data_IF_787124022710
#
_entry.id   IF_787124022710
#
_cell.length_a   1.000
_cell.length_b   1.000
_cell.length_c   1.000
_cell.angle_alpha   90.00
_cell.angle_beta   90.00
_cell.angle_gamma   90.00
#
_symmetry.space_group_name_H-M   'P 1'
#
loop_
_entity.id
_entity.type
_entity.pdbx_description
1 polymer ?
#
# COMPACT_ATOMS: atom_id res chain seq x y z
N UNK A 1 -10.95 -32.94 0.87
CA UNK A 1 -10.93 -32.07 -0.05
C UNK A 1 -11.08 -30.16 1.07
N UNK A 2 -9.92 -30.03 1.29
CA UNK A 2 -9.65 -28.19 2.05
C UNK A 2 -10.45 -27.66 0.13
N UNK A 3 -11.42 -26.57 0.96
CA UNK A 3 -11.51 -25.41 -0.05
C UNK A 3 -10.41 -24.51 0.28
N UNK A 4 -9.93 -24.33 -1.26
CA UNK A 4 -8.91 -23.36 -1.57
C UNK A 4 -9.41 -22.10 -1.56
N UNK A 5 -9.32 -21.39 -0.08
CA UNK A 5 -9.72 -20.25 0.18
C UNK A 5 -8.96 -19.06 -0.91
N UNK A 6 -9.62 -18.72 -1.68
CA UNK A 6 -9.25 -17.84 -2.43
C UNK A 6 -8.59 -16.47 -1.74
N UNK A 7 -7.13 -16.41 -1.60
CA UNK A 7 -5.93 -15.88 -1.28
C UNK A 7 -6.70 -14.41 -1.67
N UNK A 8 -7.33 -13.53 -0.45
CA UNK A 8 -7.65 -12.22 -0.91
C UNK A 8 -6.35 -11.54 -1.65
N UNK A 9 -6.62 -10.66 -1.91
CA UNK A 9 -5.59 -9.59 -2.55
C UNK A 9 -6.24 -8.20 -2.92
N UNK A 10 -5.20 -7.39 -2.15
CA UNK A 10 -5.37 -5.31 -2.03
C UNK A 10 -5.36 -5.00 -3.69
N UNK A 11 -6.41 -4.44 -3.87
CA UNK A 11 -6.49 -2.96 -5.11
C UNK A 11 -7.02 -1.89 -5.03
N UNK A 12 -6.26 -1.33 -5.94
CA UNK A 12 -6.40 0.34 -6.06
C UNK A 12 -7.74 0.84 -5.50
N UNK A 13 -8.45 -0.19 -6.03
CA UNK A 13 -10.42 0.27 -5.95
C UNK A 13 -11.30 -0.08 -4.91
N UNK A 14 -10.42 -0.46 -3.78
CA UNK A 14 -10.84 -0.98 -2.21
C UNK A 14 -10.61 -0.15 -1.71
N UNK A 15 -11.91 0.05 -0.91
CA UNK A 15 -12.43 0.96 0.67
C UNK A 15 -10.95 1.01 1.74
N UNK A 16 -10.64 1.92 2.34
CA UNK A 16 -9.70 2.02 3.12
C UNK A 16 -10.17 0.57 4.60
N UNK A 17 -11.44 0.72 4.77
CA UNK A 17 -12.46 -0.48 5.36
C UNK A 17 -11.83 -1.90 4.65
N UNK A 18 -12.01 -2.22 3.70
CA UNK A 18 -11.95 -3.21 3.06
C UNK A 18 -10.62 -3.72 2.83
N UNK A 19 -9.60 -3.01 2.67
CA UNK A 19 -8.02 -3.19 3.03
C UNK A 19 -7.41 -3.50 4.35
N UNK A 20 -8.22 -2.60 5.55
CA UNK A 20 -7.88 -3.12 6.69
C UNK A 20 -8.56 -4.41 6.89
N UNK A 21 -9.47 -4.69 6.82
CA UNK A 21 -10.21 -5.95 7.02
C UNK A 21 -9.11 -7.44 6.23
N UNK A 22 -9.02 -6.78 5.34
CA UNK A 22 -7.97 -8.33 4.70
C UNK A 22 -6.80 -8.18 5.63
N UNK A 23 -6.14 -6.95 5.73
CA UNK A 23 -4.88 -6.92 6.64
C UNK A 23 -5.16 -7.38 8.12
N UNK A 24 -6.10 -7.74 8.56
CA UNK A 24 -6.69 -7.94 9.89
C UNK A 24 -6.66 -9.61 9.87
N UNK A 25 -7.95 -10.41 9.04
CA UNK A 25 -7.52 -11.80 8.48
C UNK A 25 -6.55 -12.33 8.03
N UNK A 26 -4.99 -11.45 7.60
CA UNK A 26 -3.81 -12.01 7.34
C UNK A 26 -3.06 -12.07 8.07
N UNK A 27 -3.16 -11.02 9.50
CA UNK A 27 -2.66 -10.81 10.98
C UNK A 27 -1.55 -9.64 10.50
N UNK A 28 -1.77 -9.00 9.03
CA UNK A 28 -0.84 -8.36 8.68
C UNK A 28 -0.89 -7.11 9.53
N UNK A 29 0.16 -6.49 9.90
CA UNK A 29 0.33 -5.22 11.32
C UNK A 29 1.09 -4.25 9.99
N UNK A 30 2.29 -4.19 8.98
CA UNK A 30 2.67 -3.63 8.72
C UNK A 30 3.07 -3.97 7.52
N UNK A 31 3.60 -2.92 6.10
CA UNK A 31 3.81 -3.92 5.02
C UNK A 31 4.23 -2.46 4.37
N UNK A 32 4.83 -2.88 3.47
CA UNK A 32 5.33 -2.02 2.10
C UNK A 32 5.17 -2.29 0.99
N UNK A 33 5.32 -1.29 0.06
CA UNK A 33 5.38 -1.06 -1.49
C UNK A 33 6.68 -0.30 -1.59
N UNK A 34 7.55 -0.92 -2.52
CA UNK A 34 9.00 -0.38 -2.69
C UNK A 34 9.64 -0.45 -4.25
N UNK A 35 9.60 0.27 -4.51
CA UNK A 35 10.23 0.72 -5.89
C UNK A 35 11.47 -0.16 -6.23
N UNK A 36 11.49 -1.20 -7.07
CA UNK A 36 12.42 -1.75 -7.99
C UNK A 36 13.13 -1.07 -9.14
N UNK A 37 14.25 -0.58 -9.02
CA UNK A 37 14.59 0.18 -10.41
C UNK A 37 15.31 -0.73 -11.21
N UNK A 38 15.45 -1.92 -10.87
CA UNK A 38 16.21 -3.17 -11.86
C UNK A 38 14.71 -3.16 -12.63
N UNK A 39 13.70 -3.99 -12.13
CA UNK A 39 12.66 -4.87 -12.00
C UNK A 39 11.64 -3.69 -12.85
N UNK A 40 11.92 -2.23 -12.72
CA UNK A 40 10.62 -1.35 -13.04
C UNK A 40 9.48 -1.88 -12.55
N UNK A 41 9.00 -2.23 -11.39
CA UNK A 41 7.77 -2.56 -10.36
C UNK A 41 8.48 -2.39 -9.16
N UNK A 42 7.04 -2.28 -8.47
CA UNK A 42 6.80 -2.25 -7.15
C UNK A 42 6.91 -3.72 -6.20
N UNK A 43 7.77 -4.27 -5.36
CA UNK A 43 7.81 -4.96 -4.76
C UNK A 43 7.11 -5.29 -3.67
N UNK A 44 6.39 -6.00 -3.05
CA UNK A 44 5.08 -6.07 -1.90
C UNK A 44 5.89 -6.59 -1.21
N UNK A 45 5.87 -6.31 0.01
CA UNK A 45 6.14 -6.78 1.59
C UNK A 45 5.34 -8.25 1.83
N UNK A 46 3.97 -8.35 1.49
CA UNK A 46 3.40 -9.87 1.47
C UNK A 46 2.53 -9.91 0.14
N UNK A 47 2.15 -10.88 0.06
CA UNK A 47 1.50 -11.44 -1.37
C UNK A 47 0.27 -11.03 -1.33
N UNK A 48 -1.14 -10.53 -0.11
CA UNK A 48 -1.90 -9.86 0.41
C UNK A 48 -1.29 -8.39 -1.01
N UNK A 49 -0.24 -7.97 -1.11
CA UNK A 49 -0.79 -6.33 -1.66
C UNK A 49 -0.07 -6.66 -2.83
N UNK A 50 0.44 -7.94 -3.43
CA UNK A 50 0.69 -7.80 -5.29
C UNK A 50 -0.09 -7.45 -5.91
N UNK A 51 -1.50 -7.17 -5.72
CA UNK A 51 -2.26 -6.54 -6.43
C UNK A 51 -2.45 -4.89 -6.47
N UNK A 52 -2.03 -4.34 -5.40
CA UNK A 52 -1.71 -3.10 -5.45
C UNK A 52 -0.43 -3.30 -6.17
N UNK A 53 0.78 -3.96 -5.96
CA UNK A 53 2.10 -3.43 -6.27
C UNK A 53 1.64 -3.59 -8.05
N UNK A 54 1.20 -4.93 -8.35
CA UNK A 54 0.92 -4.68 -10.08
C UNK A 54 0.22 -3.72 -10.58
N UNK A 55 -0.68 -3.40 -9.78
CA UNK A 55 -1.83 -2.18 -10.42
C UNK A 55 -0.79 -0.89 -10.59
N UNK A 56 -0.30 -0.24 -9.77
CA UNK A 56 0.48 0.72 -9.07
C UNK A 56 1.85 0.85 -9.97
N UNK A 57 2.45 -0.58 -10.95
CA UNK A 57 3.60 -0.50 -11.78
C UNK A 57 2.84 -0.69 -13.15
N UNK A 58 1.87 -1.01 -13.53
CA UNK A 58 0.96 -1.26 -14.36
C UNK A 58 0.59 0.49 -15.38
N UNK A 59 0.87 1.56 -14.46
CA UNK A 59 0.94 2.59 -14.33
C UNK A 59 -0.63 3.26 -14.16
N UNK A 60 -1.17 2.90 -12.99
CA UNK A 60 -2.26 3.63 -11.80
C UNK A 60 -1.99 4.71 -12.04
N UNK A 61 -3.05 5.46 -12.19
CA UNK A 61 -3.31 6.88 -12.85
C UNK A 61 -2.41 7.80 -11.83
N UNK A 62 -1.56 8.81 -11.94
CA UNK A 62 -0.83 9.85 -11.32
C UNK A 62 0.47 9.31 -10.19
N UNK A 63 0.99 7.82 -10.12
CA UNK A 63 1.51 6.94 -9.81
C UNK A 63 3.31 7.89 -10.15
N UNK A 64 3.41 8.40 -9.51
CA UNK A 64 5.21 8.95 -9.28
C UNK A 64 6.21 7.83 -9.47
N UNK A 65 6.29 6.95 -9.11
CA UNK A 65 7.29 5.68 -8.88
C UNK A 65 7.66 6.13 -7.66
N UNK A 66 7.04 6.22 -6.68
CA UNK A 66 7.36 6.44 -5.24
C UNK A 66 8.40 5.67 -4.85
N UNK A 67 9.71 5.85 -4.18
CA UNK A 67 10.71 5.49 -4.01
C UNK A 67 10.27 4.28 -2.76
N UNK A 68 9.17 4.56 -1.93
CA UNK A 68 8.68 3.49 -0.94
C UNK A 68 7.14 3.73 -0.06
N UNK A 69 6.36 3.48 -0.23
CA UNK A 69 5.41 3.44 0.59
C UNK A 69 5.07 2.29 1.97
N UNK A 70 4.95 2.81 2.98
CA UNK A 70 5.13 2.03 3.95
C UNK A 70 3.66 2.62 4.53
N UNK A 71 2.76 0.99 5.55
CA UNK A 71 2.05 1.17 5.80
C UNK A 71 1.87 0.82 7.25
N UNK A 72 0.90 0.82 8.21
CA UNK A 72 1.33 0.16 9.84
C UNK A 72 -0.56 -0.28 9.94
N UNK A 73 -1.62 -0.54 10.49
CA UNK A 73 -2.98 -0.61 11.11
C UNK A 73 -2.54 -0.26 12.10
N UNK A 74 -2.29 1.01 13.04
CA UNK A 74 -2.68 0.88 14.37
C UNK A 74 -2.85 0.39 15.82
N UNK A 75 -2.35 -0.31 16.69
CA UNK A 75 -2.76 -1.37 17.41
C UNK A 75 -3.70 -0.75 18.26
N UNK A 76 -3.78 0.34 18.35
CA UNK A 76 -5.06 0.95 19.79
C UNK A 76 -6.25 1.81 18.89
N UNK A 77 -5.60 2.48 18.10
CA UNK A 77 -6.87 3.29 17.27
C UNK A 77 -7.90 2.62 16.35
N UNK A 78 -6.69 1.42 15.43
CA UNK A 78 -6.87 0.70 14.52
C UNK A 78 -7.38 1.64 13.44
N UNK A 79 -6.37 2.40 13.15
CA UNK A 79 -6.26 3.53 12.32
C UNK A 79 -5.28 3.52 10.67
N UNK A 80 -5.43 3.16 9.57
CA UNK A 80 -4.66 3.02 9.00
C UNK A 80 -3.63 4.21 8.44
N UNK A 81 -2.38 4.05 8.47
CA UNK A 81 -1.36 4.90 9.06
C UNK A 81 -0.40 4.89 7.71
N UNK A 82 -0.08 5.70 6.59
CA UNK A 82 0.98 5.76 5.43
C UNK A 82 1.74 6.07 5.94
N UNK A 83 3.06 6.37 5.59
CA UNK A 83 4.56 6.90 5.07
C UNK A 83 4.69 6.51 3.54
N UNK A 84 5.03 7.82 3.19
CA UNK A 84 5.49 7.87 1.70
C UNK A 84 6.78 8.31 1.86
N UNK A 85 7.70 7.93 0.51
CA UNK A 85 8.84 8.68 0.39
C UNK A 85 9.10 8.63 -1.43
N UNK A 86 9.25 9.77 -1.46
CA UNK A 86 9.38 10.05 -2.85
C UNK A 86 10.41 11.19 -3.29
N UNK A 87 11.53 10.77 -4.22
CA UNK A 87 12.46 11.33 -4.88
C UNK A 87 13.29 11.75 -3.53
N UNK A 88 14.04 11.25 -2.93
CA UNK A 88 15.29 11.55 -1.85
C UNK A 88 16.78 12.04 -2.42
N UNK A 89 16.51 11.92 -3.73
CA UNK A 89 18.13 12.37 -4.50
C UNK A 89 18.68 13.59 -4.37
N UNK A 90 17.93 15.13 -3.53
CA UNK A 90 18.48 16.37 -2.83
C UNK A 90 18.60 16.36 -1.47
N UNK A 91 18.13 15.03 -0.77
CA UNK A 91 18.48 14.68 0.68
C UNK A 91 16.95 13.89 1.35
N UNK A 92 17.02 13.97 2.82
CA UNK A 92 15.99 13.51 3.60
C UNK A 92 14.41 14.40 3.22
N UNK A 93 13.53 12.55 2.65
CA UNK A 93 12.75 13.32 2.98
C UNK A 93 11.63 14.48 3.73
N UNK A 94 11.30 15.50 3.40
CA UNK A 94 10.22 16.57 3.76
C UNK A 94 8.87 16.26 3.55
N UNK A 95 7.88 16.07 4.51
CA UNK A 95 6.14 15.72 4.08
C UNK A 95 5.49 16.66 5.32
N UNK A 96 4.62 16.70 4.91
CA UNK A 96 3.21 17.30 6.27
C UNK A 96 2.58 15.47 6.42
N UNK A 97 1.78 15.84 7.85
CA UNK A 97 0.75 15.00 7.97
C UNK A 97 -0.38 15.25 8.18
N UNK A 98 -1.50 14.02 7.71
CA UNK A 98 -2.84 14.38 7.42
C UNK A 98 -3.86 13.37 8.21
N UNK A 99 -4.79 13.82 8.67
CA UNK A 99 -5.90 12.59 9.09
C UNK A 99 -6.59 13.24 7.65
N UNK A 100 -7.06 11.96 7.38
CA UNK A 100 -8.12 12.29 6.28
C UNK A 100 -8.96 10.95 5.86
N UNK A 101 -9.76 10.96 5.48
CA UNK A 101 -10.78 9.87 4.57
C UNK A 101 -10.40 9.91 3.07
N UNK A 102 -10.13 9.13 2.63
CA UNK A 102 -10.10 8.59 1.40
C UNK A 102 -11.19 7.83 0.71
N UNK A 103 -11.54 7.31 -0.69
CA UNK A 103 -12.80 7.09 -1.30
C UNK A 103 -11.93 5.62 -1.38
N UNK A 104 -10.76 5.76 -1.93
CA UNK A 104 -9.99 4.33 -2.34
C UNK A 104 -9.04 4.37 -1.95
N UNK A 105 -7.81 3.25 -1.72
CA UNK A 105 -6.62 2.83 -1.35
C UNK A 105 -5.59 4.32 -2.67
N UNK A 106 -6.43 3.74 -4.04
CA UNK A 106 -5.83 4.17 -4.97
C UNK A 106 -6.15 5.97 -4.75
N UNK A 107 -7.00 6.47 -4.17
CA UNK A 107 -6.99 7.73 -3.56
C UNK A 107 -5.90 8.26 -3.06
N UNK A 108 -5.51 7.57 -1.67
CA UNK A 108 -4.51 7.50 -0.59
C UNK A 108 -2.84 7.22 -1.33
N UNK A 109 -2.93 6.39 -2.27
CA UNK A 109 -1.38 5.90 -3.36
C UNK A 109 -1.34 7.50 -4.07
N UNK A 110 -1.58 8.24 -4.42
CA UNK A 110 -1.64 9.33 -5.25
C UNK A 110 -0.51 10.34 -4.85
#
# INVERSE_FOLDING_TARGET
MEASSSERIARTDDRPSTFVAGLREQGIRRGYLVWDHDAETLHASHPFLDGLARELSEGYRDFDRHEGVFFELGGTSGALLFAFVHRTVRGAGAGGVRFWSYTTLGDALR
#
